data_IF_245054315227
#
_entry.id   IF_245054315227
#
_cell.length_a   1.000
_cell.length_b   1.000
_cell.length_c   1.000
_cell.angle_alpha   90.00
_cell.angle_beta   90.00
_cell.angle_gamma   90.00
#
_symmetry.space_group_name_H-M   'P 1'
#
loop_
_entity.id
_entity.type
_entity.pdbx_description
1 polymer ?
#
# COMPACT_ATOMS: atom_id res chain seq x y z
N UNK A 1 -62.44 12.38 23.23
CA UNK A 1 -61.08 12.25 22.29
C UNK A 1 -60.56 11.13 22.41
N UNK A 2 -60.29 10.10 21.47
CA UNK A 2 -59.51 8.49 21.82
C UNK A 2 -57.87 9.33 20.72
N UNK A 3 -57.05 8.36 21.13
CA UNK A 3 -56.40 7.52 20.37
C UNK A 3 -55.47 6.73 21.58
N UNK A 4 -55.70 5.36 20.77
CA UNK A 4 -54.43 4.59 21.73
C UNK A 4 -53.36 3.77 21.53
N UNK A 5 -52.93 2.51 22.20
CA UNK A 5 -51.69 2.12 22.90
C UNK A 5 -50.40 1.54 21.65
N UNK A 6 -49.15 1.62 21.95
CA UNK A 6 -48.37 0.70 21.11
C UNK A 6 -48.57 -0.32 21.92
N UNK A 7 -48.95 -1.83 20.98
CA UNK A 7 -48.41 -2.89 21.50
C UNK A 7 -46.98 -3.39 21.24
N UNK A 8 -46.23 -3.94 22.00
CA UNK A 8 -44.69 -4.82 21.62
C UNK A 8 -45.49 -5.87 21.47
N UNK A 9 -44.34 -5.89 19.93
CA UNK A 9 -44.47 -7.02 18.96
C UNK A 9 -43.24 -8.28 19.28
N UNK A 10 -43.47 -9.12 19.77
CA UNK A 10 -42.71 -10.80 20.00
C UNK A 10 -42.78 -11.43 18.54
N UNK A 11 -41.41 -11.42 17.98
CA UNK A 11 -41.22 -12.14 17.15
C UNK A 11 -40.54 -14.02 17.81
N UNK A 12 -41.72 -14.78 17.29
CA UNK A 12 -41.71 -16.35 17.39
C UNK A 12 -41.12 -17.00 16.07
N UNK A 13 -40.14 -18.03 16.09
CA UNK A 13 -40.44 -19.04 15.13
C UNK A 13 -40.10 -19.02 13.81
N UNK A 14 -38.93 -19.05 13.25
CA UNK A 14 -38.53 -19.31 11.53
C UNK A 14 -37.76 -20.67 12.20
N UNK A 15 -38.51 -21.62 11.93
CA UNK A 15 -37.48 -23.22 11.70
C UNK A 15 -37.43 -23.30 10.12
N UNK A 16 -36.08 -23.25 9.95
CA UNK A 16 -35.66 -23.99 8.68
C UNK A 16 -35.75 -25.64 8.58
N UNK A 17 -36.31 -25.55 7.34
CA UNK A 17 -36.40 -27.13 6.82
C UNK A 17 -35.34 -27.77 6.34
N UNK A 18 -34.90 -28.66 6.83
CA UNK A 18 -33.61 -29.37 5.88
C UNK A 18 -34.53 -30.88 6.10
N UNK A 19 -34.19 -30.98 4.67
CA UNK A 19 -34.81 -32.75 4.12
C UNK A 19 -33.91 -33.80 4.84
N UNK A 20 -34.39 -34.80 5.80
CA UNK A 20 -33.93 -36.14 6.50
C UNK A 20 -34.00 -36.91 5.55
N UNK A 21 -32.93 -37.21 4.74
CA UNK A 21 -32.55 -38.50 4.28
C UNK A 21 -31.21 -39.58 5.19
N UNK A 22 -32.03 -40.09 6.17
CA UNK A 22 -31.45 -41.13 6.81
C UNK A 22 -31.20 -42.69 6.01
N UNK A 23 -29.96 -42.99 5.46
CA UNK A 23 -29.86 -44.23 5.85
C UNK A 23 -29.11 -44.98 6.61
N UNK A 24 -29.48 -45.55 7.40
CA UNK A 24 -29.68 -46.36 8.76
C UNK A 24 -28.21 -47.55 7.71
N UNK A 25 -27.26 -47.57 8.45
CA UNK A 25 -26.14 -48.36 8.32
C UNK A 25 -25.23 -48.35 9.77
N UNK A 26 -25.58 -49.45 10.67
CA UNK A 26 -25.17 -50.07 12.01
C UNK A 26 -23.47 -50.37 11.14
N UNK A 27 -22.50 -48.56 11.82
CA UNK A 27 -21.28 -49.19 12.60
C UNK A 27 -21.05 -49.41 13.60
N UNK A 28 -20.43 -50.51 13.82
CA UNK A 28 -19.88 -51.15 14.91
C UNK A 28 -19.11 -49.92 15.53
N UNK A 29 -19.25 -49.99 17.06
CA UNK A 29 -18.66 -49.33 18.47
C UNK A 29 -16.89 -49.56 17.65
N UNK A 30 -16.75 -48.84 17.28
CA UNK A 30 -15.03 -48.90 17.37
C UNK A 30 -14.62 -48.10 18.88
N UNK A 31 -14.54 -48.70 19.93
CA UNK A 31 -13.61 -48.21 21.40
C UNK A 31 -12.77 -47.12 20.17
N UNK A 32 -12.62 -45.98 20.33
CA UNK A 32 -11.56 -45.07 20.27
C UNK A 32 -10.90 -44.83 21.64
N UNK A 33 -9.31 -45.37 22.13
CA UNK A 33 -8.71 -45.15 23.26
C UNK A 33 -9.44 -43.80 23.42
N UNK A 34 -9.73 -43.16 24.92
CA UNK A 34 -9.86 -42.08 25.32
C UNK A 34 -8.49 -41.87 25.34
N UNK A 35 -8.31 -40.25 25.29
CA UNK A 35 -7.21 -39.40 25.34
C UNK A 35 -7.11 -39.71 27.10
N UNK A 36 -5.84 -40.10 27.37
CA UNK A 36 -5.81 -40.36 29.22
C UNK A 36 -6.10 -38.62 30.14
N UNK A 37 -5.46 -38.02 28.94
CA UNK A 37 -5.29 -36.85 29.48
C UNK A 37 -6.01 -35.21 28.57
N UNK A 38 -6.91 -34.36 29.62
CA UNK A 38 -7.02 -33.44 29.00
C UNK A 38 -6.27 -32.74 27.90
N UNK A 39 -6.58 -32.12 26.78
CA UNK A 39 -5.39 -31.22 26.08
C UNK A 39 -5.47 -30.09 26.38
N UNK A 40 -6.25 -29.51 27.51
CA UNK A 40 -6.08 -28.39 27.76
C UNK A 40 -4.98 -27.98 29.05
N UNK A 41 -4.63 -29.50 29.69
CA UNK A 41 -3.73 -29.46 30.86
C UNK A 41 -2.36 -29.61 30.44
N UNK A 42 -2.38 -30.51 29.25
CA UNK A 42 -1.30 -30.31 28.49
C UNK A 42 -0.89 -29.12 27.86
N UNK A 43 -1.64 -27.90 27.47
CA UNK A 43 -0.90 -26.73 27.19
C UNK A 43 -0.98 -25.66 28.28
N UNK A 44 -2.23 -25.94 29.24
CA UNK A 44 -1.27 -25.21 30.74
C UNK A 44 -0.17 -25.85 30.78
N UNK A 45 0.47 -27.03 30.85
CA UNK A 45 1.88 -27.52 30.90
C UNK A 45 3.00 -27.02 30.38
N UNK A 46 2.62 -26.75 28.94
CA UNK A 46 3.38 -26.22 27.92
C UNK A 46 3.78 -24.90 28.05
N UNK A 47 2.68 -23.85 28.98
CA UNK A 47 2.91 -22.23 29.26
C UNK A 47 3.82 -22.53 30.58
N UNK A 48 3.33 -23.52 31.36
CA UNK A 48 4.23 -23.43 32.51
C UNK A 48 5.68 -23.42 32.75
N UNK A 49 6.16 -24.89 31.87
CA UNK A 49 7.11 -24.82 31.11
C UNK A 49 7.89 -23.76 30.55
N UNK A 50 6.79 -22.97 29.64
CA UNK A 50 7.40 -21.66 28.98
C UNK A 50 7.71 -20.42 30.16
N UNK A 51 6.76 -20.26 30.70
CA UNK A 51 7.44 -19.06 31.55
C UNK A 51 8.60 -19.74 33.28
N UNK A 52 8.73 -21.33 33.29
CA UNK A 52 9.90 -21.66 33.85
C UNK A 52 11.28 -21.29 33.28
N UNK A 53 11.21 -21.36 32.02
CA UNK A 53 12.37 -21.84 30.66
C UNK A 53 12.32 -23.04 30.40
N UNK A 54 11.73 -23.85 30.69
CA UNK A 54 11.81 -25.65 30.60
C UNK A 54 11.61 -25.74 29.09
N UNK A 55 12.54 -25.86 28.16
CA UNK A 55 12.63 -26.07 27.29
C UNK A 55 12.64 -27.57 26.70
N UNK A 56 13.40 -28.59 28.06
CA UNK A 56 13.13 -29.92 28.03
C UNK A 56 11.73 -30.47 27.92
N UNK A 57 10.82 -29.88 28.85
CA UNK A 57 9.52 -30.21 29.37
C UNK A 57 8.61 -29.78 27.75
N UNK A 58 8.88 -28.73 27.69
CA UNK A 58 8.19 -28.03 25.94
C UNK A 58 8.62 -29.23 24.84
N UNK A 59 9.66 -29.46 24.59
CA UNK A 59 10.20 -30.38 23.81
C UNK A 59 9.80 -31.81 24.29
N UNK A 60 9.66 -32.46 24.75
CA UNK A 60 8.56 -33.74 25.36
C UNK A 60 6.67 -33.89 25.51
N UNK A 61 6.58 -32.57 25.08
CA UNK A 61 5.14 -32.24 24.86
C UNK A 61 5.20 -31.92 23.18
N UNK A 62 6.11 -31.56 22.59
CA UNK A 62 5.89 -31.31 20.99
C UNK A 62 5.62 -32.95 20.15
N UNK A 63 4.90 -32.86 19.35
CA UNK A 63 5.24 -33.97 18.28
C UNK A 63 6.30 -33.97 17.50
N UNK A 64 6.90 -34.84 16.45
CA UNK A 64 7.83 -35.04 15.85
C UNK A 64 8.02 -33.78 14.83
N UNK A 65 6.83 -34.53 14.02
CA UNK A 65 6.09 -33.75 12.69
C UNK A 65 4.84 -32.56 13.71
N UNK A 66 5.28 -31.96 14.25
CA UNK A 66 4.41 -30.69 14.96
C UNK A 66 4.63 -29.59 13.74
N UNK A 67 3.57 -28.54 12.95
CA UNK A 67 4.03 -27.17 12.85
C UNK A 67 3.73 -25.87 14.03
N UNK A 68 4.75 -25.34 14.28
CA UNK A 68 4.20 -23.87 14.76
C UNK A 68 3.87 -22.61 14.08
N UNK A 69 3.27 -21.63 14.49
CA UNK A 69 2.64 -21.19 13.56
C UNK A 69 2.82 -19.76 14.49
N UNK A 70 3.73 -18.91 14.68
CA UNK A 70 3.76 -17.60 15.15
C UNK A 70 3.63 -16.22 14.37
N UNK A 71 2.70 -15.74 14.15
CA UNK A 71 1.89 -14.95 12.66
C UNK A 71 2.80 -13.53 12.92
N UNK A 72 3.36 -13.28 13.86
CA UNK A 72 4.96 -12.32 13.80
C UNK A 72 6.07 -12.34 12.47
N UNK A 73 5.64 -14.13 12.36
CA UNK A 73 6.59 -14.62 11.38
C UNK A 73 5.85 -15.50 10.54
N UNK A 74 6.09 -15.42 8.81
CA UNK A 74 5.24 -15.36 7.54
C UNK A 74 5.45 -17.26 7.69
N UNK A 75 6.41 -18.07 7.65
CA UNK A 75 6.51 -19.50 7.61
C UNK A 75 6.31 -20.10 9.05
N UNK A 76 5.58 -21.41 9.08
CA UNK A 76 5.76 -22.15 10.44
C UNK A 76 7.14 -22.56 10.49
N UNK A 77 7.07 -22.63 11.70
CA UNK A 77 8.77 -23.65 12.62
C UNK A 77 8.24 -24.90 12.34
N UNK A 78 8.72 -26.06 11.28
CA UNK A 78 8.22 -27.43 10.87
C UNK A 78 9.11 -28.46 11.86
N UNK A 79 8.80 -29.53 12.41
CA UNK A 79 9.17 -30.27 13.25
C UNK A 79 9.64 -29.75 14.68
N UNK A 80 9.75 -30.71 15.96
CA UNK A 80 10.21 -30.69 16.94
C UNK A 80 11.18 -29.83 17.13
N UNK A 81 12.05 -30.35 16.34
CA UNK A 81 13.07 -29.53 16.64
C UNK A 81 13.98 -28.46 16.37
N UNK A 82 12.97 -27.66 15.35
CA UNK A 82 12.99 -26.02 14.91
C UNK A 82 12.47 -25.32 15.86
N UNK A 83 11.22 -25.92 16.06
CA UNK A 83 10.35 -25.09 17.59
C UNK A 83 11.77 -25.05 18.53
N UNK A 84 12.34 -26.17 18.94
CA UNK A 84 12.83 -26.53 20.04
C UNK A 84 14.49 -25.32 19.87
N UNK A 85 14.72 -25.18 19.01
CA UNK A 85 16.06 -23.92 18.19
C UNK A 85 15.37 -22.46 18.80
N UNK A 86 14.09 -22.41 18.19
CA UNK A 86 13.32 -20.85 18.30
C UNK A 86 12.75 -20.96 19.88
N UNK A 87 12.89 -21.51 20.49
CA UNK A 87 12.71 -21.12 21.79
C UNK A 87 14.16 -21.13 22.68
N UNK A 88 14.79 -21.88 22.08
CA UNK A 88 16.16 -21.83 23.00
C UNK A 88 16.56 -20.00 22.39
N UNK A 89 16.21 -19.31 21.10
CA UNK A 89 16.91 -18.53 21.02
C UNK A 89 15.95 -17.13 21.66
N UNK A 90 14.52 -17.16 21.82
CA UNK A 90 13.87 -16.61 21.80
C UNK A 90 14.21 -16.81 24.05
N UNK A 91 14.10 -17.21 24.39
CA UNK A 91 15.11 -17.16 25.94
C UNK A 91 16.46 -16.32 25.96
N UNK A 92 17.70 -16.03 24.99
CA UNK A 92 18.48 -15.34 24.78
C UNK A 92 18.33 -14.08 25.02
N UNK A 93 17.26 -13.73 23.80
CA UNK A 93 16.68 -12.42 23.49
C UNK A 93 15.25 -11.89 24.56
N UNK A 94 14.60 -12.63 25.02
CA UNK A 94 13.73 -12.23 26.24
C UNK A 94 13.97 -11.97 27.35
N UNK A 95 13.63 -11.08 28.16
CA UNK A 95 14.01 -11.17 29.58
C UNK A 95 13.42 -11.92 30.72
N UNK A 96 13.39 -12.81 31.46
CA UNK A 96 13.46 -14.23 31.94
C UNK A 96 12.36 -13.89 32.94
N UNK A 97 11.78 -12.06 32.82
CA UNK A 97 10.64 -12.06 34.02
C UNK A 97 9.37 -11.01 33.14
N UNK A 98 9.39 -11.44 31.64
CA UNK A 98 8.29 -11.84 30.83
C UNK A 98 7.57 -13.06 30.92
N UNK A 99 6.56 -13.21 31.42
CA UNK A 99 5.61 -14.50 31.85
C UNK A 99 4.25 -14.02 31.16
N UNK A 100 4.00 -15.56 30.44
CA UNK A 100 2.50 -15.41 29.97
C UNK A 100 1.42 -15.60 30.95
N UNK A 101 0.34 -14.81 31.28
CA UNK A 101 -0.52 -15.43 31.80
C UNK A 101 -1.51 -15.76 30.99
N UNK A 102 -2.32 -16.72 31.51
CA UNK A 102 -3.42 -17.37 31.12
C UNK A 102 -4.71 -16.79 31.41
N UNK A 103 -5.58 -15.88 30.42
CA UNK A 103 -6.88 -15.31 30.91
C UNK A 103 -8.13 -16.20 30.92
N UNK A 104 -7.82 -17.37 29.83
CA UNK A 104 -9.03 -18.27 29.86
C UNK A 104 -8.09 -19.32 28.85
N UNK A 105 -9.11 -20.23 28.89
CA UNK A 105 -8.83 -21.74 27.55
C UNK A 105 -9.87 -22.31 28.09
N UNK A 106 -10.36 -23.02 26.66
CA UNK A 106 -11.67 -23.79 26.02
C UNK A 106 -11.25 -24.97 26.71
N UNK A 107 -12.58 -25.86 26.70
CA UNK A 107 -12.21 -27.38 27.46
C UNK A 107 -13.57 -27.85 27.12
N UNK A 108 -13.78 -29.29 27.38
CA UNK A 108 -14.50 -30.51 26.51
C UNK A 108 -14.02 -31.14 25.27
N UNK A 109 -12.61 -30.87 24.38
CA UNK A 109 -12.06 -31.17 23.30
C UNK A 109 -10.68 -31.70 24.07
N UNK A 110 -11.04 -32.95 23.87
CA UNK A 110 -9.24 -33.80 23.78
C UNK A 110 -7.88 -33.36 23.06
N UNK A 111 -8.39 -32.95 21.99
CA UNK A 111 -7.64 -32.61 20.83
C UNK A 111 -7.22 -31.30 20.41
N UNK A 112 -8.15 -30.27 21.26
CA UNK A 112 -8.38 -28.67 20.53
C UNK A 112 -8.08 -27.84 21.36
N UNK A 113 -7.24 -26.92 21.74
CA UNK A 113 -7.47 -26.02 22.76
C UNK A 113 -7.26 -24.56 22.46
N UNK A 114 -8.16 -23.58 22.91
CA UNK A 114 -7.96 -22.07 22.36
C UNK A 114 -7.47 -21.64 23.77
N UNK A 115 -6.52 -20.59 23.68
CA UNK A 115 -5.95 -20.23 25.13
C UNK A 115 -6.21 -18.39 24.72
N UNK A 116 -6.44 -17.88 25.55
CA UNK A 116 -6.39 -16.26 25.44
C UNK A 116 -5.15 -16.11 26.68
N UNK A 117 -4.62 -15.20 26.23
CA UNK A 117 -3.29 -14.42 27.30
C UNK A 117 -2.69 -13.20 27.25
N UNK A 118 -1.91 -13.17 27.76
CA UNK A 118 -1.33 -11.41 27.60
C UNK A 118 -0.04 -11.57 29.01
N UNK A 119 0.78 -10.91 28.67
CA UNK A 119 2.07 -10.83 28.70
C UNK A 119 2.40 -9.83 30.16
N UNK A 120 2.97 -10.26 31.52
CA UNK A 120 3.55 -9.72 32.62
C UNK A 120 4.63 -9.45 33.05
N UNK A 121 5.40 -8.41 32.84
CA UNK A 121 6.74 -8.25 33.05
C UNK A 121 6.78 -8.08 34.66
N UNK A 122 7.65 -8.86 35.77
CA UNK A 122 7.74 -8.39 37.00
C UNK A 122 7.18 -9.13 38.07
N UNK A 123 6.68 -8.35 38.65
CA UNK A 123 5.35 -8.64 39.55
C UNK A 123 3.89 -8.06 38.98
N UNK A 124 3.23 -8.76 38.16
CA UNK A 124 1.60 -7.81 37.76
C UNK A 124 2.10 -6.96 36.62
N UNK A 125 2.62 -6.42 36.38
CA UNK A 125 2.56 -5.39 35.59
C UNK A 125 2.40 -6.02 34.11
N UNK A 126 1.21 -6.15 33.70
CA UNK A 126 0.82 -6.19 32.01
C UNK A 126 1.31 -5.06 30.95
N UNK A 127 2.56 -5.99 30.18
CA UNK A 127 2.99 -5.63 29.04
C UNK A 127 2.46 -4.61 28.20
N UNK A 128 2.28 -3.45 27.38
CA UNK A 128 1.97 -3.16 26.44
C UNK A 128 1.78 -4.06 25.35
N UNK A 129 0.61 -3.92 24.33
CA UNK A 129 0.05 -4.62 23.36
C UNK A 129 0.58 -6.10 23.03
N UNK A 130 0.64 -6.71 24.34
CA UNK A 130 0.83 -8.23 24.42
C UNK A 130 0.02 -9.05 24.45
N UNK A 131 -1.29 -8.86 24.27
CA UNK A 131 -2.38 -9.56 24.43
C UNK A 131 -2.32 -10.38 23.18
N UNK A 132 -2.89 -12.18 23.22
CA UNK A 132 -2.94 -12.71 21.96
C UNK A 132 -3.56 -13.85 22.01
N UNK A 133 -3.96 -14.76 21.47
CA UNK A 133 -4.50 -15.41 21.57
C UNK A 133 -4.25 -17.20 20.94
N UNK A 134 -3.90 -18.19 21.11
CA UNK A 134 -3.76 -19.27 20.39
C UNK A 134 -4.46 -20.73 20.43
N UNK A 135 -4.14 -21.35 19.18
CA UNK A 135 -5.05 -22.78 18.92
C UNK A 135 -3.72 -23.66 19.04
N UNK A 136 -4.11 -24.59 19.86
CA UNK A 136 -3.65 -25.98 19.86
C UNK A 136 -4.36 -27.39 19.24
N UNK A 137 -3.75 -27.76 18.19
CA UNK A 137 -4.35 -29.40 18.42
C UNK A 137 -3.35 -29.70 18.61
N UNK A 138 -3.89 -31.46 18.91
CA UNK A 138 -2.96 -32.29 19.92
C UNK A 138 -3.03 -33.77 19.10
N UNK A 139 -2.42 -34.84 18.50
CA UNK A 139 -2.50 -35.74 18.15
C UNK A 139 -3.32 -36.78 19.14
N UNK A 140 -3.58 -37.88 18.75
CA UNK A 140 -3.82 -39.22 19.44
C UNK A 140 -2.56 -39.30 20.77
N UNK A 141 -1.80 -39.65 20.88
CA UNK A 141 -0.75 -39.37 22.05
C UNK A 141 -0.88 -38.70 22.70
N UNK A 142 -1.92 -37.45 22.83
CA UNK A 142 -1.65 -35.76 23.48
C UNK A 142 -0.12 -35.18 23.34
N UNK A 143 0.13 -35.45 22.00
CA UNK A 143 1.10 -34.02 21.86
C UNK A 143 1.24 -33.08 21.03
N UNK A 144 1.25 -32.29 21.13
CA UNK A 144 1.41 -31.25 19.91
C UNK A 144 1.38 -31.13 18.93
N UNK A 145 0.84 -31.39 17.75
CA UNK A 145 0.60 -31.65 16.58
C UNK A 145 0.93 -30.02 15.61
N UNK A 146 0.16 -29.08 16.33
CA UNK A 146 -0.22 -28.10 15.64
C UNK A 146 -0.26 -26.94 16.52
N UNK A 147 0.02 -25.97 16.13
CA UNK A 147 0.05 -24.52 17.20
C UNK A 147 0.33 -22.98 16.50
N UNK A 148 -0.83 -22.39 16.16
CA UNK A 148 -1.04 -20.87 15.83
C UNK A 148 -1.07 -20.01 16.85
N UNK A 149 -0.41 -18.90 17.25
CA UNK A 149 -0.22 -17.96 17.73
C UNK A 149 -0.70 -16.16 17.05
N UNK A 150 -1.47 -15.95 17.60
CA UNK A 150 -1.79 -14.29 17.02
C UNK A 150 -2.07 -13.55 17.98
N UNK A 151 -0.78 -12.54 17.97
CA UNK A 151 -0.25 -11.51 18.33
C UNK A 151 -0.89 -10.19 18.63
N UNK A 152 -1.73 -9.61 19.61
CA UNK A 152 -1.87 -8.13 19.51
C UNK A 152 -0.89 -7.18 18.95
N UNK A 153 -1.34 -6.81 17.35
CA UNK A 153 -1.08 -5.72 16.83
C UNK A 153 -1.06 -4.33 17.80
N UNK A 154 0.72 -3.87 17.63
CA UNK A 154 0.99 -2.36 18.36
C UNK A 154 0.17 -1.61 17.57
N UNK A 155 -0.09 -1.59 16.17
CA UNK A 155 -0.62 -1.18 15.66
C UNK A 155 -2.06 -1.17 15.58
N UNK A 156 -3.00 0.12 16.45
CA UNK A 156 -4.54 -0.88 16.20
C UNK A 156 -5.27 0.81 15.49
N UNK A 157 -5.88 0.59 14.06
CA UNK A 157 -6.18 1.21 12.87
C UNK A 157 -7.33 1.44 13.26
N UNK A 158 -8.41 0.76 14.16
CA UNK A 158 -9.62 0.87 14.39
C UNK A 158 -10.56 0.62 13.15
N UNK A 159 -11.82 1.90 13.37
CA UNK A 159 -12.30 2.15 11.79
C UNK A 159 -11.56 2.13 10.38
N UNK A 160 -10.61 2.80 10.50
CA UNK A 160 -10.34 3.28 9.66
C UNK A 160 -9.27 2.24 8.50
N UNK A 161 -8.99 1.24 9.01
CA UNK A 161 -8.65 -0.20 8.70
C UNK A 161 -9.73 -0.88 8.02
N UNK A 162 -11.03 -0.42 8.47
CA UNK A 162 -11.96 -1.13 8.08
C UNK A 162 -12.37 0.00 6.67
N UNK A 163 -13.04 0.86 6.67
CA UNK A 163 -12.98 2.15 5.44
C UNK A 163 -11.01 1.75 4.49
N UNK A 164 -10.44 1.54 4.75
CA UNK A 164 -9.51 1.00 4.31
C UNK A 164 -9.55 -0.11 3.25
N UNK A 165 -10.24 -1.09 3.87
CA UNK A 165 -10.69 -2.65 3.77
C UNK A 165 -11.60 -2.32 2.29
N UNK A 166 -12.52 -1.44 3.05
CA UNK A 166 -13.87 -1.04 2.18
C UNK A 166 -13.01 -0.39 1.01
N UNK A 167 -12.38 0.58 0.91
CA UNK A 167 -11.97 1.44 -0.29
C UNK A 167 -10.90 0.21 -1.18
N UNK A 168 -10.28 -0.43 -0.51
CA UNK A 168 -9.44 -1.17 -1.69
C UNK A 168 -10.22 -2.61 -1.85
N UNK A 169 -10.86 -3.09 -1.06
CA UNK A 169 -11.83 -4.30 -1.77
C UNK A 169 -12.22 -4.14 -3.33
N UNK A 170 -12.70 -3.15 -4.11
CA UNK A 170 -12.84 -3.05 -4.94
C UNK A 170 -11.54 -3.68 -6.05
N UNK A 171 -10.56 -3.18 -5.88
CA UNK A 171 -8.90 -3.28 -6.40
C UNK A 171 -8.80 -4.72 -5.98
N UNK A 172 -8.51 -5.17 -4.60
CA UNK A 172 -8.20 -6.56 -4.50
C UNK A 172 -9.80 -7.32 -5.06
N UNK A 173 -10.73 -6.99 -5.39
CA UNK A 173 -11.77 -8.30 -5.94
C UNK A 173 -11.02 -7.65 -7.56
N UNK A 174 -10.76 -7.47 -8.02
CA UNK A 174 -10.25 -7.14 -9.37
C UNK A 174 -8.75 -7.47 -9.37
N UNK A 175 -7.81 -7.44 -8.54
CA UNK A 175 -6.62 -8.38 -8.51
C UNK A 175 -6.82 -9.65 -8.29
N UNK A 176 -8.03 -10.15 -7.85
CA UNK A 176 -8.58 -11.60 -7.54
C UNK A 176 -7.41 -12.50 -6.75
N UNK A 177 -6.91 -13.66 -7.12
CA UNK A 177 -5.79 -14.12 -6.92
C UNK A 177 -4.37 -13.77 -6.55
N UNK A 178 -3.93 -12.36 -7.79
CA UNK A 178 -3.07 -12.38 -7.40
C UNK A 178 -3.17 -10.84 -6.03
N UNK A 179 -4.02 -11.02 -5.29
CA UNK A 179 -4.30 -10.19 -3.98
C UNK A 179 -3.50 -11.16 -2.74
N UNK A 180 -2.92 -12.31 -3.28
CA UNK A 180 -2.56 -13.28 -2.07
C UNK A 180 -1.44 -13.12 -1.76
N UNK A 181 -0.86 -12.30 -0.71
CA UNK A 181 0.01 -12.04 0.37
C UNK A 181 1.00 -13.12 -0.47
N UNK A 182 1.18 -14.38 -0.39
CA UNK A 182 2.39 -15.44 -1.54
C UNK A 182 2.88 -14.55 -2.95
N UNK A 183 2.46 -13.64 -3.24
CA UNK A 183 2.60 -13.36 -4.64
C UNK A 183 3.14 -11.78 -4.25
N UNK A 184 3.17 -11.18 -3.21
CA UNK A 184 4.03 -10.11 -2.77
C UNK A 184 5.45 -10.64 -2.68
N UNK A 185 5.73 -11.81 -2.11
CA UNK A 185 6.62 -12.57 -2.03
C UNK A 185 7.56 -13.00 -3.70
N UNK A 186 6.61 -12.33 -4.57
CA UNK A 186 7.53 -12.16 -5.96
C UNK A 186 7.74 -11.10 -6.33
N UNK A 187 7.48 -9.84 -5.20
CA UNK A 187 7.80 -8.26 -5.59
C UNK A 187 9.19 -8.31 -5.96
N UNK A 188 10.02 -7.97 -7.01
CA UNK A 188 11.00 -7.39 -6.94
C UNK A 188 11.13 -6.41 -6.02
N UNK A 189 12.65 -6.27 -5.34
CA UNK A 189 13.31 -5.07 -4.20
C UNK A 189 12.55 -4.01 -5.20
N UNK A 190 12.93 -3.75 -6.44
CA UNK A 190 12.52 -2.24 -6.58
C UNK A 190 11.27 -1.70 -6.22
N UNK A 191 9.68 -2.84 -6.88
CA UNK A 191 8.41 -2.53 -6.80
C UNK A 191 8.03 -2.62 -5.01
N UNK A 192 8.81 -3.17 -4.21
CA UNK A 192 8.56 -3.04 -3.16
C UNK A 192 8.73 -2.40 -2.27
N UNK A 193 10.48 -1.28 -2.61
CA UNK A 193 10.70 -0.25 -2.69
C UNK A 193 9.72 0.68 -3.08
N UNK A 194 9.30 1.07 -4.21
CA UNK A 194 7.94 2.22 -4.71
C UNK A 194 7.07 2.31 -3.61
N UNK A 195 6.20 0.68 -3.72
CA UNK A 195 5.18 0.69 -2.85
C UNK A 195 5.68 1.04 -1.04
N UNK A 196 6.59 0.55 -0.43
CA UNK A 196 7.26 1.27 0.58
C UNK A 196 7.14 2.84 0.83
N UNK A 197 7.66 3.58 -0.53
CA UNK A 197 7.90 5.13 -1.02
C UNK A 197 6.55 5.17 -0.70
N UNK A 198 5.48 4.91 -1.54
CA UNK A 198 4.25 5.64 -1.35
C UNK A 198 3.62 5.21 -0.24
N UNK A 199 3.28 4.44 0.25
CA UNK A 199 3.18 4.10 1.62
C UNK A 199 3.76 5.06 2.81
N UNK A 200 5.34 5.85 2.55
CA UNK A 200 5.57 6.44 3.45
C UNK A 200 5.03 7.84 3.12
N UNK A 201 4.91 8.64 1.82
CA UNK A 201 5.08 9.40 1.12
C UNK A 201 3.24 9.82 1.72
N UNK A 202 2.15 9.20 1.44
CA UNK A 202 0.87 9.19 2.00
C UNK A 202 1.11 9.43 3.56
N UNK A 203 1.35 8.37 3.82
CA UNK A 203 1.47 8.82 5.60
C UNK A 203 2.64 10.12 6.37
N UNK A 204 3.43 10.34 5.30
CA UNK A 204 3.86 11.53 5.83
C UNK A 204 3.96 12.82 5.17
N UNK A 205 3.20 12.91 4.45
CA UNK A 205 2.98 14.62 2.89
C UNK A 205 1.77 14.35 3.31
N UNK A 206 0.54 13.26 3.24
CA UNK A 206 -0.87 13.44 3.30
C UNK A 206 -1.84 13.81 4.58
N UNK A 207 -1.20 12.24 5.23
CA UNK A 207 -1.88 11.88 6.36
C UNK A 207 -1.34 12.45 7.69
N UNK A 208 -0.07 12.93 8.03
CA UNK A 208 0.70 12.95 9.15
C UNK A 208 0.45 14.58 9.30
N UNK A 209 0.92 14.93 10.50
CA UNK A 209 1.46 15.94 11.25
C UNK A 209 2.10 16.79 11.06
N UNK A 210 3.15 16.12 10.84
CA UNK A 210 4.78 16.79 10.41
C UNK A 210 4.62 17.89 9.67
N UNK A 211 4.27 17.87 8.74
CA UNK A 211 4.20 18.86 7.80
C UNK A 211 3.36 19.76 7.45
N UNK A 212 4.01 21.06 6.98
CA UNK A 212 3.01 22.10 6.91
C UNK A 212 1.66 21.88 6.18
N UNK A 213 0.97 22.57 7.22
CA UNK A 213 -0.77 22.65 7.07
C UNK A 213 -1.29 21.51 7.24
N UNK A 214 -2.71 21.74 7.47
CA UNK A 214 -4.06 20.94 7.37
C UNK A 214 -3.59 19.62 6.31
N UNK A 215 -3.84 18.62 7.25
CA UNK A 215 -3.67 17.32 6.54
C UNK A 215 -4.92 17.13 5.33
N UNK A 216 -4.18 16.01 4.59
CA UNK A 216 -5.57 16.10 3.38
C UNK A 216 -6.67 15.60 3.96
N UNK A 217 -7.19 14.85 4.95
CA UNK A 217 -8.43 14.87 5.44
C UNK A 217 -8.94 15.72 6.17
N UNK A 218 -8.16 16.89 6.41
CA UNK A 218 -8.89 18.38 7.40
C UNK A 218 -8.53 19.32 6.54
N UNK A 219 -8.21 19.29 5.33
CA UNK A 219 -8.60 20.13 4.06
C UNK A 219 -9.66 21.19 4.40
N UNK A 220 -9.46 22.47 4.75
CA UNK A 220 -10.41 23.77 4.40
C UNK A 220 -11.35 23.76 3.28
N UNK A 221 -12.08 24.21 3.41
CA UNK A 221 -12.92 24.88 1.87
C UNK A 221 -12.62 25.88 1.10
N UNK A 222 -11.37 26.88 2.43
CA UNK A 222 -11.04 27.97 1.77
C UNK A 222 -9.61 27.24 0.76
N UNK A 223 -8.79 26.10 1.18
CA UNK A 223 -7.83 25.73 0.12
C UNK A 223 -8.31 24.60 -0.78
N UNK A 224 -9.92 24.33 -0.45
CA UNK A 224 -10.49 23.60 -1.40
C UNK A 224 -10.58 24.37 -2.59
N UNK A 225 -11.81 25.95 -2.53
CA UNK A 225 -11.44 26.86 -3.52
C UNK A 225 -10.12 27.44 -4.01
N UNK A 226 -9.39 27.77 -3.47
CA UNK A 226 -8.12 28.19 -3.49
C UNK A 226 -7.89 27.07 -4.76
N UNK A 227 -7.52 25.78 -4.49
CA UNK A 227 -7.16 24.74 -5.46
C UNK A 227 -7.88 24.84 -7.25
N UNK A 228 -9.24 25.01 -6.63
CA UNK A 228 -10.71 25.43 -7.56
C UNK A 228 -10.34 26.94 -8.76
N UNK A 229 -9.80 27.49 -8.06
CA UNK A 229 -9.71 28.97 -8.43
C UNK A 229 -8.10 28.89 -10.08
N UNK A 230 -7.35 27.89 -9.43
CA UNK A 230 -6.01 27.41 -9.87
C UNK A 230 -5.85 26.81 -10.66
N UNK A 231 -7.29 25.75 -11.08
CA UNK A 231 -7.98 25.05 -11.89
C UNK A 231 -8.70 25.72 -13.12
N UNK A 232 -9.57 27.11 -12.56
CA UNK A 232 -9.85 27.96 -13.63
C UNK A 232 -9.10 28.57 -14.06
N UNK A 233 -7.94 28.89 -13.65
CA UNK A 233 -6.86 29.56 -14.86
C UNK A 233 -5.83 27.95 -15.19
N UNK A 234 -6.30 27.30 -15.63
CA UNK A 234 -5.23 25.70 -16.24
C UNK A 234 -4.58 26.78 -17.47
N UNK A 235 -3.47 26.20 -17.09
CA UNK A 235 -2.57 26.61 -18.63
C UNK A 235 -2.75 27.97 -19.06
N UNK A 236 -3.57 28.98 -17.99
CA UNK A 236 -3.40 30.59 -18.42
C UNK A 236 -4.21 30.47 -19.81
N UNK A 237 -5.19 29.61 -19.90
CA UNK A 237 -5.97 29.54 -21.03
C UNK A 237 -7.24 30.40 -20.97
N UNK A 238 -7.85 30.41 -19.99
CA UNK A 238 -9.18 30.82 -19.39
C UNK A 238 -8.57 32.81 -19.87
N UNK A 239 -7.47 32.82 -18.68
CA UNK A 239 -7.08 34.41 -19.21
C UNK A 239 -6.18 34.78 -20.43
N UNK A 240 -5.81 34.03 -21.35
CA UNK A 240 -5.76 34.65 -22.35
C UNK A 240 -7.34 34.67 -23.37
N UNK A 241 -8.12 33.89 -23.08
CA UNK A 241 -9.24 33.82 -23.78
C UNK A 241 -9.86 34.81 -23.61
N UNK A 242 -10.26 35.41 -22.04
CA UNK A 242 -10.98 36.77 -21.22
C UNK A 242 -10.26 37.74 -21.92
N UNK A 243 -8.90 37.82 -22.28
CA UNK A 243 -7.95 39.07 -22.83
C UNK A 243 -8.53 39.30 -24.33
N UNK A 244 -9.35 38.33 -25.00
CA UNK A 244 -9.59 38.43 -26.19
C UNK A 244 -11.02 38.20 -25.93
N UNK A 245 -11.24 38.81 -25.24
CA UNK A 245 -13.57 38.86 -25.29
C UNK A 245 -13.78 37.64 -25.06
N UNK A 246 -13.44 36.51 -24.82
CA UNK A 246 -14.28 34.70 -24.95
C UNK A 246 -14.24 34.84 -23.45
N UNK A 247 -15.45 34.47 -22.86
CA UNK A 247 -15.68 34.23 -21.19
C UNK A 247 -16.25 32.83 -21.67
N UNK A 248 -15.92 31.73 -21.90
CA UNK A 248 -16.27 30.11 -21.45
C UNK A 248 -16.58 29.97 -20.30
N UNK A 249 -15.23 30.49 -19.36
CA UNK A 249 -15.83 29.57 -17.99
C UNK A 249 -14.97 30.88 -17.06
N UNK A 250 -15.23 31.24 -16.21
CA UNK A 250 -14.69 32.07 -15.06
C UNK A 250 -13.18 31.89 -14.94
N UNK A 251 -12.46 32.87 -14.95
CA UNK A 251 -11.16 33.49 -15.06
C UNK A 251 -10.91 34.03 -13.39
N UNK A 252 -11.26 33.55 -12.11
CA UNK A 252 -10.75 33.92 -11.11
C UNK A 252 -9.30 34.44 -10.71
N UNK A 253 -9.26 35.86 -10.65
CA UNK A 253 -7.76 36.02 -10.23
C UNK A 253 -7.13 35.28 -8.51
N UNK A 254 -5.76 34.63 -8.70
CA UNK A 254 -4.95 33.99 -7.24
C UNK A 254 -3.39 34.73 -7.39
N UNK A 255 -3.01 34.24 -6.46
CA UNK A 255 -1.40 34.89 -6.26
C UNK A 255 -0.87 34.38 -7.20
N UNK A 256 -0.12 35.44 -8.06
CA UNK A 256 0.92 34.65 -9.51
C UNK A 256 1.53 34.07 -8.82
N UNK A 257 2.38 33.66 -7.66
CA UNK A 257 2.88 32.44 -7.18
C UNK A 257 2.44 31.21 -7.05
N UNK A 258 1.31 30.73 -6.47
CA UNK A 258 0.68 29.80 -6.30
C UNK A 258 0.19 29.44 -7.67
N UNK A 259 -0.59 30.59 -8.82
CA UNK A 259 -0.93 30.12 -10.46
C UNK A 259 0.36 29.49 -10.92
N UNK A 260 1.63 30.33 -10.68
CA UNK A 260 2.60 29.84 -11.38
C UNK A 260 3.25 27.95 -10.81
N UNK A 261 3.23 28.10 -9.79
CA UNK A 261 3.93 26.76 -9.25
C UNK A 261 2.62 25.64 -10.05
N UNK A 262 0.91 25.77 -9.68
CA UNK A 262 0.31 25.15 -10.41
C UNK A 262 0.44 24.24 -11.43
N UNK A 263 0.99 25.48 -12.48
CA UNK A 263 0.77 25.70 -13.93
C UNK A 263 1.87 24.84 -14.26
N UNK A 264 3.09 24.97 -13.55
CA UNK A 264 4.52 24.66 -13.82
C UNK A 264 4.49 23.20 -13.69
N UNK A 265 3.69 22.42 -12.69
CA UNK A 265 3.68 20.93 -12.00
C UNK A 265 2.65 20.55 -13.06
N UNK A 266 1.36 21.31 -13.35
CA UNK A 266 1.01 20.26 -14.74
C UNK A 266 1.87 20.39 -15.99
N UNK A 267 2.30 21.37 -16.25
CA UNK A 267 2.91 21.44 -17.72
C UNK A 267 3.97 20.69 -17.65
N UNK A 268 4.88 20.25 -16.66
CA UNK A 268 5.60 18.62 -16.34
C UNK A 268 4.79 17.82 -17.04
N UNK A 269 3.92 17.45 -15.62
CA UNK A 269 2.78 16.23 -16.18
C UNK A 269 2.28 16.05 -17.18
N UNK A 270 2.22 17.14 -17.98
CA UNK A 270 1.42 16.91 -19.59
C UNK A 270 2.97 16.26 -20.32
N UNK A 271 4.13 16.40 -20.02
CA UNK A 271 4.83 15.94 -20.98
C UNK A 271 4.96 14.37 -20.66
N UNK A 272 5.13 13.52 -19.39
CA UNK A 272 4.55 12.36 -19.42
C UNK A 272 4.02 11.18 -19.71
N UNK A 273 2.86 12.06 -20.65
CA UNK A 273 2.37 10.78 -21.66
C UNK A 273 3.24 10.35 -22.53
N UNK A 274 4.00 10.65 -23.68
CA UNK A 274 4.21 10.14 -24.52
C UNK A 274 5.72 9.37 -24.32
N UNK A 275 5.82 9.63 -22.72
CA UNK A 275 7.09 8.94 -22.40
C UNK A 275 6.36 7.35 -22.10
N UNK A 276 5.12 7.68 -20.78
CA UNK A 276 4.77 6.57 -20.65
C UNK A 276 4.66 5.64 -21.63
N UNK A 277 3.74 6.46 -22.37
CA UNK A 277 3.55 5.47 -23.92
C UNK A 277 4.22 4.48 -24.63
N UNK A 278 5.32 4.79 -24.52
CA UNK A 278 6.63 3.96 -25.46
C UNK A 278 7.61 3.54 -24.86
N UNK A 279 7.65 3.73 -23.42
CA UNK A 279 8.58 2.98 -22.65
C UNK A 279 8.18 1.75 -22.33
N UNK A 280 9.15 0.67 -22.84
CA UNK A 280 8.22 -0.80 -22.86
C UNK A 280 8.35 -1.29 -21.49
N UNK A 281 8.89 -0.90 -20.16
CA UNK A 281 8.85 -1.01 -18.63
C UNK A 281 7.38 -0.48 -18.36
N UNK A 282 6.50 0.11 -18.98
CA UNK A 282 4.93 0.50 -18.99
C UNK A 282 3.92 0.06 -19.56
N UNK A 283 4.34 -0.90 -20.12
CA UNK A 283 3.33 -2.05 -20.99
C UNK A 283 2.73 -2.99 -20.07
N UNK A 284 3.64 -3.14 -18.69
CA UNK A 284 2.75 -4.12 -17.47
C UNK A 284 1.54 -3.11 -17.50
N UNK A 285 1.69 -2.29 -17.36
CA UNK A 285 0.36 -0.85 -17.24
C UNK A 285 -0.55 -0.84 -18.03
N UNK A 286 -1.76 -1.58 -17.58
CA UNK A 286 -2.95 -1.56 -18.29
C UNK A 286 -3.98 -0.07 -18.08
N UNK A 287 -4.18 0.26 -19.26
CA UNK A 287 -5.09 1.74 -19.57
C UNK A 287 -3.89 2.64 -19.12
N UNK A 288 -2.96 3.10 -19.54
CA UNK A 288 -2.42 4.14 -19.08
C UNK A 288 -2.74 5.44 -18.78
N UNK A 289 -3.88 5.84 -19.98
CA UNK A 289 -4.58 7.08 -20.24
C UNK A 289 -5.18 7.68 -18.67
N UNK A 290 -6.24 6.84 -17.86
CA UNK A 290 -6.18 7.28 -16.09
C UNK A 290 -5.17 7.68 -15.72
N UNK A 291 -4.03 6.57 -15.38
CA UNK A 291 -3.00 6.96 -14.89
C UNK A 291 -2.22 8.16 -15.29
N UNK A 292 -2.06 8.41 -16.64
CA UNK A 292 -1.78 9.56 -16.82
C UNK A 292 -2.70 10.79 -16.42
N UNK A 293 -3.86 10.92 -16.24
CA UNK A 293 -4.98 11.99 -15.96
C UNK A 293 -5.01 12.05 -14.33
N UNK A 294 -4.62 11.28 -13.86
CA UNK A 294 -4.14 10.89 -12.61
C UNK A 294 -3.17 11.67 -11.87
N UNK A 295 -1.62 11.75 -12.60
CA UNK A 295 -0.61 12.14 -12.47
C UNK A 295 -0.90 13.82 -12.81
N UNK A 296 -1.38 13.96 -14.11
CA UNK A 296 -1.75 15.52 -14.25
C UNK A 296 -2.24 16.18 -12.83
N UNK A 297 -3.52 15.88 -12.46
CA UNK A 297 -4.51 16.21 -11.44
C UNK A 297 -4.24 16.34 -10.11
N UNK A 298 -3.47 15.09 -10.12
CA UNK A 298 -2.79 14.62 -8.46
C UNK A 298 -1.77 14.51 -8.04
N UNK A 299 -0.71 14.05 -9.00
CA UNK A 299 1.06 14.16 -9.21
C UNK A 299 1.05 12.77 -8.46
N UNK A 300 2.16 12.83 -7.80
CA UNK A 300 2.41 11.63 -6.97
C UNK A 300 1.64 10.54 -6.04
N UNK A 301 0.11 11.24 -5.85
CA UNK A 301 -0.41 10.13 -5.70
C UNK A 301 -0.73 9.06 -6.26
N UNK A 302 -0.97 9.50 -7.83
CA UNK A 302 -1.16 8.32 -8.84
C UNK A 302 0.85 8.35 -9.63
N UNK A 303 1.82 9.19 -9.33
CA UNK A 303 2.76 8.80 -10.51
C UNK A 303 3.52 7.98 -9.61
N UNK A 304 3.27 7.59 -8.06
CA UNK A 304 4.36 6.62 -7.46
C UNK A 304 3.78 5.18 -7.69
N UNK A 305 2.45 5.03 -7.21
CA UNK A 305 1.94 3.84 -7.67
C UNK A 305 2.13 3.17 -8.74
N UNK A 306 1.85 4.38 -10.20
CA UNK A 306 2.25 4.25 -11.45
C UNK A 306 3.95 3.47 -11.57
N UNK A 307 4.67 4.65 -11.17
CA UNK A 307 6.45 3.78 -10.64
C UNK A 307 6.48 2.37 -10.10
N UNK A 308 5.49 1.94 -9.43
CA UNK A 308 5.23 0.90 -8.25
C UNK A 308 4.87 -0.56 -9.38
N UNK A 309 3.91 0.00 -10.07
CA UNK A 309 3.62 -1.28 -11.20
C UNK A 309 4.10 -1.20 -12.67
N UNK A 310 4.72 0.12 -13.01
CA UNK A 310 6.28 0.31 -13.67
C UNK A 310 7.30 -1.00 -12.95
N UNK A 311 7.52 -0.83 -12.14
CA UNK A 311 8.92 -1.61 -11.76
C UNK A 311 8.06 -3.20 -11.14
N UNK A 312 7.17 -3.43 -11.05
CA UNK A 312 6.26 -4.92 -10.89
C UNK A 312 7.40 -6.43 -11.73
N UNK A 313 7.54 -7.74 -11.61
CA UNK A 313 7.82 -8.67 -12.68
C UNK A 313 7.26 -8.47 -14.08
N UNK A 314 8.05 -8.56 -14.70
CA UNK A 314 7.49 -9.24 -15.91
C UNK A 314 6.51 -9.87 -15.83
N UNK A 315 5.32 -9.97 -16.83
CA UNK A 315 4.66 -11.14 -16.67
C UNK A 315 5.16 -12.82 -17.51
N UNK A 316 5.13 -13.85 -16.76
CA UNK A 316 5.72 -14.97 -16.57
C UNK A 316 5.20 -15.50 -18.57
N UNK A 317 6.39 -15.66 -19.28
CA UNK A 317 6.28 -16.27 -21.02
C UNK A 317 5.54 -17.52 -20.77
N UNK A 318 4.25 -17.79 -21.12
CA UNK A 318 3.52 -19.33 -21.27
C UNK A 318 4.42 -20.19 -21.96
N UNK A 319 4.89 -21.26 -21.24
CA UNK A 319 5.81 -22.41 -21.77
C UNK A 319 5.78 -22.98 -22.99
N UNK A 320 6.55 -22.76 -24.14
CA UNK A 320 6.45 -23.41 -25.48
C UNK A 320 6.24 -24.98 -25.16
N UNK A 321 5.57 -25.61 -25.89
CA UNK A 321 5.29 -27.23 -25.76
C UNK A 321 6.09 -27.85 -25.55
N UNK A 322 7.12 -27.77 -26.34
CA UNK A 322 8.91 -28.11 -25.73
C UNK A 322 9.49 -27.85 -24.62
N UNK A 323 9.17 -26.70 -24.07
CA UNK A 323 9.78 -26.44 -22.63
C UNK A 323 8.83 -26.90 -21.42
N UNK A 324 7.68 -27.30 -22.15
CA UNK A 324 6.53 -28.33 -20.92
C UNK A 324 7.15 -29.60 -21.02
N UNK A 325 7.65 -30.56 -21.99
CA UNK A 325 8.40 -31.78 -21.93
C UNK A 325 9.48 -31.20 -21.21
N UNK A 326 10.57 -30.73 -21.27
CA UNK A 326 11.48 -30.36 -20.76
C UNK A 326 11.96 -29.80 -19.09
N UNK A 327 10.55 -30.22 -18.39
CA UNK A 327 10.49 -29.24 -17.14
C UNK A 327 11.10 -28.43 -16.95
N UNK A 328 11.69 -27.41 -17.69
CA UNK A 328 12.28 -26.06 -17.19
C UNK A 328 10.50 -24.86 -16.94
N UNK A 329 10.73 -24.32 -15.82
CA UNK A 329 10.54 -23.30 -15.05
C UNK A 329 10.49 -21.92 -15.93
N UNK A 330 9.02 -21.12 -16.16
CA UNK A 330 8.58 -20.18 -16.53
C UNK A 330 9.92 -19.61 -16.26
N UNK A 331 10.26 -18.87 -16.98
CA UNK A 331 11.54 -17.52 -17.34
C UNK A 331 10.52 -16.07 -16.89
N UNK A 332 10.81 -15.48 -15.89
CA UNK A 332 10.65 -13.98 -15.99
C UNK A 332 10.86 -13.62 -17.22
N UNK A 333 10.09 -12.83 -18.04
CA UNK A 333 9.98 -11.99 -19.23
C UNK A 333 10.88 -10.83 -19.07
N UNK A 334 11.59 -10.77 -20.64
CA UNK A 334 12.78 -9.50 -20.55
C UNK A 334 11.54 -8.30 -20.77
N UNK A 335 11.83 -6.98 -20.38
CA UNK A 335 10.71 -5.99 -20.47
C UNK A 335 10.89 -6.04 -22.38
N UNK A 336 9.69 -5.68 -22.73
CA UNK A 336 9.75 -5.10 -24.19
C UNK A 336 10.65 -4.36 -24.03
N UNK A 337 11.42 -3.24 -25.91
CA UNK A 337 12.18 -2.79 -26.35
C UNK A 337 11.39 -1.66 -26.45
N UNK A 338 11.99 -0.17 -25.79
CA UNK A 338 11.45 1.16 -26.20
C UNK A 338 11.01 1.08 -27.52
N UNK A 339 9.83 2.11 -27.70
CA UNK A 339 9.07 2.49 -28.52
C UNK A 339 9.33 3.72 -29.36
N UNK A 340 9.76 4.31 -30.87
CA UNK A 340 10.13 5.58 -30.93
C UNK A 340 9.41 6.52 -30.05
N UNK A 341 9.28 7.66 -30.14
CA UNK A 341 8.49 8.73 -29.55
C UNK A 341 7.07 9.26 -30.78
N UNK A 342 5.46 9.15 -30.49
CA UNK A 342 5.00 9.48 -31.37
C UNK A 342 5.31 10.78 -32.21
N UNK A 343 4.71 10.78 -33.31
CA UNK A 343 5.19 11.94 -34.27
C UNK A 343 4.13 13.05 -33.33
N UNK A 344 3.43 13.21 -32.83
CA UNK A 344 2.67 13.76 -31.86
C UNK A 344 3.29 14.69 -30.57
N UNK A 345 4.91 14.16 -29.85
CA UNK A 345 5.24 14.65 -28.90
C UNK A 345 5.82 15.54 -28.57
N UNK A 346 6.35 16.41 -30.20
CA UNK A 346 7.04 17.65 -30.04
C UNK A 346 5.52 18.34 -29.52
N UNK A 347 4.62 18.49 -29.97
CA UNK A 347 3.40 19.43 -29.32
C UNK A 347 3.16 19.62 -27.82
N UNK A 348 3.54 17.85 -27.20
CA UNK A 348 3.27 18.01 -25.74
C UNK A 348 4.75 18.96 -25.21
N UNK A 349 5.76 18.48 -25.80
CA UNK A 349 7.46 18.89 -25.18
C UNK A 349 6.64 20.59 -25.61
N UNK A 350 6.41 21.50 -26.61
CA UNK A 350 6.49 22.76 -26.80
C UNK A 350 5.39 23.58 -26.12
N UNK A 351 4.52 22.55 -25.94
CA UNK A 351 3.16 23.00 -25.20
C UNK A 351 3.36 23.12 -23.52
N UNK A 352 4.24 22.48 -23.32
CA UNK A 352 4.83 22.55 -22.08
C UNK A 352 6.27 23.40 -21.33
N UNK A 353 6.87 23.35 -22.19
CA UNK A 353 7.90 24.29 -22.15
C UNK A 353 7.42 25.93 -22.28
N UNK A 354 6.29 26.11 -23.15
CA UNK A 354 5.77 27.36 -23.36
C UNK A 354 5.26 27.77 -22.39
N UNK A 355 4.40 26.75 -21.56
CA UNK A 355 3.27 26.99 -20.33
C UNK A 355 4.60 27.37 -19.41
N UNK A 356 5.11 26.39 -18.72
CA UNK A 356 6.33 26.25 -18.00
C UNK A 356 7.70 27.73 -17.72
N UNK A 357 7.71 28.33 -19.27
CA UNK A 357 8.43 29.42 -19.24
C UNK A 357 7.23 30.71 -19.13
N UNK A 358 6.16 30.94 -19.26
CA UNK A 358 4.90 31.74 -19.12
C UNK A 358 5.37 31.08 -17.35
N UNK A 359 5.08 30.38 -16.99
CA UNK A 359 4.94 30.71 -15.20
C UNK A 359 5.78 30.84 -14.78
N UNK A 360 7.39 30.29 -14.81
CA UNK A 360 8.35 31.36 -14.08
C UNK A 360 8.19 32.66 -14.61
N UNK A 361 8.06 33.52 -15.02
CA UNK A 361 7.74 34.81 -15.89
C UNK A 361 6.29 35.60 -14.79
N UNK A 362 5.64 34.41 -15.06
CA UNK A 362 4.22 35.15 -14.49
C UNK A 362 4.71 34.70 -12.65
N UNK A 363 5.10 34.46 -12.10
CA UNK A 363 5.51 34.30 -10.60
C UNK A 363 6.28 35.67 -10.34
N UNK A 364 6.92 36.41 -11.19
CA UNK A 364 8.01 37.72 -11.15
C UNK A 364 7.05 38.66 -11.15
N UNK A 365 6.02 38.66 -12.60
CA UNK A 365 5.52 39.88 -13.02
C UNK A 365 4.27 40.24 -13.21
N UNK A 366 3.68 38.89 -13.23
CA UNK A 366 1.79 39.00 -13.24
C UNK A 366 1.17 39.70 -12.29
N UNK A 367 0.07 39.85 -12.65
CA UNK A 367 -0.63 40.49 -11.11
C UNK A 367 0.02 41.28 -10.38
N UNK A 368 0.24 42.66 -11.29
CA UNK A 368 1.21 43.78 -10.11
C UNK A 368 0.34 44.18 -8.68
N UNK A 369 -1.25 43.78 -8.68
CA UNK A 369 -1.84 44.08 -7.02
C UNK A 369 -1.69 43.08 -6.21
N UNK A 370 -0.50 42.33 -6.77
CA UNK A 370 -0.14 41.17 -5.53
C UNK A 370 1.26 41.37 -4.98
N UNK A 371 1.34 42.69 -5.67
CA UNK A 371 2.62 43.32 -4.74
C UNK A 371 3.77 42.95 -5.52
N UNK A 372 4.94 43.50 -4.73
CA UNK A 372 6.21 43.34 -5.92
C UNK A 372 7.27 42.07 -5.71
N UNK A 373 8.62 41.82 -6.05
CA UNK A 373 9.20 40.47 -5.79
C UNK A 373 9.61 40.09 -4.02
N UNK A 374 9.50 40.97 -3.45
CA UNK A 374 9.30 40.83 -1.82
C UNK A 374 8.09 40.29 -1.66
N UNK A 375 7.46 40.61 -1.67
CA UNK A 375 5.67 40.57 -1.52
C UNK A 375 5.75 38.77 -2.08
N UNK A 376 6.03 38.47 -2.91
CA UNK A 376 5.86 37.30 -4.04
C UNK A 376 7.05 36.31 -2.67
N UNK A 377 7.95 36.44 -2.49
CA UNK A 377 9.38 35.92 -1.75
C UNK A 377 8.30 35.69 -0.14
N UNK A 378 7.86 36.72 0.24
CA UNK A 378 7.10 36.59 1.60
C UNK A 378 5.63 35.59 1.54
N UNK A 379 5.25 35.24 0.17
CA UNK A 379 4.10 34.75 0.30
C UNK A 379 4.72 33.10 -0.31
N UNK A 380 5.67 33.20 -0.67
CA UNK A 380 6.09 31.41 -1.21
C UNK A 380 6.64 31.34 0.01
N UNK A 381 7.28 31.61 0.76
CA UNK A 381 7.83 31.17 2.25
C UNK A 381 6.96 31.05 3.12
N UNK A 382 6.11 31.41 3.62
CA UNK A 382 4.24 31.38 4.09
C UNK A 382 3.68 30.34 3.39
N UNK A 383 3.33 30.12 2.18
CA UNK A 383 2.74 29.22 1.45
C UNK A 383 3.74 27.63 2.19
N UNK A 384 5.14 27.52 1.76
CA UNK A 384 5.71 26.93 2.04
C UNK A 384 5.58 25.92 3.31
N UNK A 385 5.57 27.26 4.44
CA UNK A 385 5.59 26.48 5.65
C UNK A 385 4.23 26.48 6.81
N UNK A 386 2.73 26.94 5.78
CA UNK A 386 1.38 26.61 6.48
C UNK A 386 0.42 25.80 5.68
N UNK A 387 0.89 25.68 3.94
CA UNK A 387 0.17 25.23 3.21
C UNK A 387 0.47 24.07 2.71
N UNK A 388 -0.31 23.21 3.17
CA UNK A 388 -0.06 21.45 2.14
C UNK A 388 0.37 21.33 1.03
N UNK A 389 -0.77 21.67 0.44
CA UNK A 389 -0.98 21.51 -1.01
C UNK A 389 0.47 22.16 -1.68
N UNK A 390 0.70 23.18 -1.51
CA UNK A 390 1.47 23.94 -1.74
C UNK A 390 2.92 23.42 -1.78
N UNK A 391 3.16 22.74 -0.55
CA UNK A 391 4.08 22.26 0.21
C UNK A 391 4.51 20.68 -0.48
N UNK A 392 3.67 20.49 -0.91
CA UNK A 392 3.24 18.87 -1.80
C UNK A 392 3.93 19.27 -3.37
N UNK A 393 3.18 20.44 -3.46
CA UNK A 393 3.94 20.88 -5.17
C UNK A 393 5.36 21.17 -5.47
N UNK A 394 5.96 21.26 -3.88
CA UNK A 394 7.21 21.31 -4.71
C UNK A 394 8.22 20.24 -4.18
N UNK A 395 7.54 19.30 -3.22
CA UNK A 395 8.08 18.06 -2.85
C UNK A 395 8.26 17.27 -3.92
N UNK A 396 6.79 17.94 -5.08
CA UNK A 396 6.75 16.84 -5.88
C UNK A 396 7.39 16.91 -7.49
N UNK A 397 7.58 18.57 -7.36
CA UNK A 397 8.86 19.34 -8.20
C UNK A 397 10.22 18.34 -8.42
N UNK A 398 10.56 18.01 -6.93
CA UNK A 398 11.97 17.46 -6.21
C UNK A 398 11.80 16.30 -6.88
N UNK A 399 10.32 15.27 -6.62
CA UNK A 399 10.31 14.01 -6.81
C UNK A 399 10.21 13.77 -8.64
N UNK A 400 9.57 14.50 -9.63
CA UNK A 400 9.55 14.80 -10.98
C UNK A 400 10.94 14.46 -11.48
N UNK A 401 12.05 15.26 -10.69
CA UNK A 401 13.00 15.84 -11.70
C UNK A 401 13.69 14.20 -11.15
N UNK A 402 13.59 13.28 -10.01
CA UNK A 402 14.01 11.96 -10.16
C UNK A 402 13.30 10.69 -11.29
N UNK A 403 11.50 10.95 -11.00
CA UNK A 403 11.10 9.90 -11.88
C UNK A 403 11.65 10.47 -12.91
N UNK A 404 11.88 11.37 -13.81
CA UNK A 404 11.98 12.01 -14.90
C UNK A 404 13.33 11.28 -15.43
N UNK A 405 14.86 10.90 -14.59
CA UNK A 405 15.71 10.16 -14.78
C UNK A 405 15.50 9.19 -14.65
N UNK A 406 14.71 8.54 -14.33
CA UNK A 406 13.96 6.97 -13.84
C UNK A 406 13.41 6.85 -15.62
N UNK A 407 13.11 7.50 -16.23
CA UNK A 407 12.00 7.00 -17.23
C UNK A 407 12.80 7.47 -18.71
N UNK A 408 13.52 8.61 -18.25
CA UNK A 408 14.40 8.60 -19.37
C UNK A 408 15.85 7.76 -19.52
N UNK A 409 16.00 6.75 -18.92
CA UNK A 409 17.20 6.33 -18.68
C UNK A 409 17.79 5.45 -20.16
N UNK A 410 17.44 5.73 -21.42
CA UNK A 410 18.61 5.57 -22.66
C UNK A 410 18.94 7.30 -23.00
N UNK A 411 18.29 8.12 -22.61
CA UNK A 411 18.28 9.48 -23.45
C UNK A 411 19.48 10.10 -22.64
N UNK A 412 20.11 10.96 -23.07
CA UNK A 412 21.21 11.98 -23.27
C UNK A 412 21.29 12.89 -21.86
N UNK A 413 22.55 12.69 -20.93
CA UNK A 413 22.16 13.55 -19.99
C UNK A 413 21.79 15.08 -19.49
N UNK A 414 21.34 15.36 -21.03
CA UNK A 414 20.86 16.91 -20.54
C UNK A 414 19.66 16.65 -20.94
N UNK A 415 18.68 15.80 -21.18
CA UNK A 415 17.63 15.20 -21.02
C UNK A 415 17.03 14.58 -20.03
N UNK A 416 17.72 13.93 -19.26
CA UNK A 416 17.55 12.60 -18.22
C UNK A 416 17.39 13.69 -16.81
N UNK A 417 18.74 14.77 -16.88
CA UNK A 417 19.04 15.17 -15.53
C UNK A 417 19.35 16.54 -15.73
N UNK A 418 18.49 17.09 -16.43
CA UNK A 418 17.83 18.88 -16.24
C UNK A 418 16.46 18.93 -15.91
N UNK A 419 16.13 19.38 -14.71
CA UNK A 419 14.65 18.72 -14.63
C UNK A 419 13.55 19.74 -15.57
N UNK A 420 12.67 19.29 -15.66
CA UNK A 420 11.83 19.93 -16.54
C UNK A 420 12.10 20.18 -18.16
N UNK A 421 13.11 21.03 -18.21
CA UNK A 421 13.74 21.31 -19.47
C UNK A 421 14.27 20.45 -20.25
N UNK A 422 14.17 19.83 -19.60
CA UNK A 422 15.42 18.07 -20.09
C UNK A 422 14.51 17.17 -20.85
N UNK A 423 13.34 17.11 -20.12
CA UNK A 423 11.94 15.77 -20.71
C UNK A 423 11.57 17.37 -22.07
N UNK A 424 11.44 18.50 -21.83
CA UNK A 424 10.73 19.07 -22.90
C UNK A 424 11.46 19.24 -24.15
N UNK A 425 13.07 19.51 -24.13
CA UNK A 425 14.03 19.43 -25.21
C UNK A 425 13.93 17.81 -25.76
N UNK A 426 13.85 16.88 -24.74
CA UNK A 426 13.89 15.63 -25.06
C UNK A 426 12.54 15.14 -26.03
N UNK A 427 11.26 15.60 -26.09
CA UNK A 427 10.31 15.43 -26.61
C UNK A 427 10.28 16.16 -27.93
N UNK A 428 10.74 17.67 -27.85
CA UNK A 428 10.65 18.44 -29.02
C UNK A 428 12.13 17.69 -29.96
N UNK A 429 13.26 17.08 -29.78
CA UNK A 429 14.11 16.15 -30.58
C UNK A 429 13.24 15.39 -31.40
N UNK A 430 13.49 15.57 -32.28
CA UNK A 430 12.34 14.41 -33.24
C UNK A 430 13.79 13.76 -33.32
N UNK A 431 13.22 12.18 -33.32
CA UNK A 431 14.37 10.46 -33.14
C UNK A 431 15.28 11.21 -34.26
N UNK A 432 16.58 11.35 -33.82
CA UNK A 432 17.44 10.99 -34.25
C UNK A 432 17.95 9.83 -34.69
N UNK A 433 17.09 8.54 -34.58
CA UNK A 433 17.92 7.28 -34.45
C UNK A 433 17.42 7.07 -36.02
N UNK A 434 18.60 7.82 -36.98
CA UNK A 434 19.35 7.34 -38.47
C UNK A 434 20.27 7.46 -38.06
N UNK A 435 21.31 7.25 -37.36
CA UNK A 435 22.41 8.03 -37.37
C UNK A 435 23.47 7.16 -36.21
N UNK A 436 23.49 5.79 -36.39
CA UNK A 436 24.84 5.31 -35.69
C UNK A 436 25.10 3.56 -35.61
N UNK A 437 25.05 3.26 -36.89
CA UNK A 437 25.30 1.94 -37.47
C UNK A 437 25.76 2.09 -38.93
N UNK A 438 27.13 2.64 -39.09
CA UNK A 438 28.28 2.22 -40.10
C UNK A 438 29.06 1.81 -39.68
#
# INVERSE_FOLDING_TARGET
MQRPAAGGIHFSHLRLCVPNRFVSRASAQTVTPKLSQDAKEVIIKYYNAYNAGDIETIGGLLAEDCSYHDMIYEDPFEGRQEIVEYLKKVRTIVPSDLKFVIEDATSGDNRKVGIMWHVECGEGIVFPFSRGCSFYTLNEEGKIIQARDLVESAVKPGSSSLNLLATMTPLIRKLGRDADPANLRRLPLAAAAWWAFYATYTAVILLGSDVPGETALQTSPETITQVLNLSFNFFYVNIGLNALGLTLVPSIPDNPVYEAVFNFMNAWSLMTLPVILTEGKCDKVSNKIPWWLGIMFLTNVFYIPFMALRAAPEPEKPLSVESWFMSKRPSAGKPPPDQPLPGWAPLFGATSLTVGVISLVWAFIARPEYGDVSARLEYFLSMFNNDRVFFAFIVDAGLYSIWQSVLLHGAAPQHRFVPFFGMATYLLSRNDSKSSKA
#
